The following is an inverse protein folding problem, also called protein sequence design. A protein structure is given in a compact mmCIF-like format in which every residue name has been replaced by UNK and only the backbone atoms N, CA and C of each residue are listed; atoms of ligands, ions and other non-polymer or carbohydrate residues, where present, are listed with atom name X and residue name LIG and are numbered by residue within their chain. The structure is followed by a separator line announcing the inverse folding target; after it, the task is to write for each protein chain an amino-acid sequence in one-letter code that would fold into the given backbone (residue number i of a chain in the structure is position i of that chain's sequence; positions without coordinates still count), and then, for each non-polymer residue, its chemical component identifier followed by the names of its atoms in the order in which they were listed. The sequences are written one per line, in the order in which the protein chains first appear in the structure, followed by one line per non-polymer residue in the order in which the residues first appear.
data_IF_929465832941
#
_entry.id   IF_929465832941
#
_cell.length_a   1.000
_cell.length_b   1.000
_cell.length_c   1.000
_cell.angle_alpha   90.00
_cell.angle_beta   90.00
_cell.angle_gamma   90.00
#
_symmetry.space_group_name_H-M   'P 1'
#
loop_
_entity.id
_entity.type
_entity.pdbx_description
1 polymer ?
#
# COMPACT_ATOMS: atom_id res chain seq x y z
N UNK A 1 23.02 1.48 -5.21
CA UNK A 1 22.97 0.24 -4.09
C UNK A 1 21.47 -0.48 -4.30
N UNK A 2 21.46 -0.98 -5.12
CA UNK A 2 19.79 -1.91 -4.87
C UNK A 2 19.70 -3.04 -3.62
N UNK A 3 18.75 -2.49 -2.78
CA UNK A 3 18.64 -3.34 -1.49
C UNK A 3 18.37 -4.77 -1.76
N UNK A 4 19.23 -6.03 -0.60
CA UNK A 4 19.14 -6.89 -0.65
C UNK A 4 17.29 -7.64 -0.30
N UNK A 5 17.12 -8.64 -1.85
CA UNK A 5 15.55 -8.94 -1.39
C UNK A 5 15.52 -10.09 -0.84
N UNK A 6 14.65 -9.80 0.55
CA UNK A 6 14.50 -11.08 1.19
C UNK A 6 13.82 -12.05 0.77
N UNK A 7 13.79 -13.13 1.66
CA UNK A 7 12.88 -14.24 1.60
C UNK A 7 11.91 -14.16 1.04
N UNK A 8 11.61 -15.27 0.07
CA UNK A 8 10.73 -15.48 -1.26
C UNK A 8 9.33 -15.40 0.30
N UNK A 9 8.63 -14.48 0.93
CA UNK A 9 7.18 -14.51 0.95
C UNK A 9 6.05 -14.15 0.05
N UNK A 10 5.01 -15.17 0.05
CA UNK A 10 3.84 -15.30 -0.82
C UNK A 10 3.52 -13.60 -1.32
N UNK A 11 3.69 -13.80 -2.56
CA UNK A 11 3.57 -12.80 -3.20
C UNK A 11 1.55 -11.86 -3.05
N UNK A 12 1.06 -13.11 -3.30
CA UNK A 12 -0.15 -12.99 -2.12
C UNK A 12 -0.28 -12.20 -0.52
N UNK A 13 0.13 -12.52 0.08
CA UNK A 13 0.31 -12.46 1.54
C UNK A 13 0.65 -11.11 1.35
N UNK A 14 1.90 -11.05 1.11
CA UNK A 14 2.18 -9.93 1.19
C UNK A 14 1.58 -8.08 0.85
N UNK A 15 0.94 -8.66 -0.41
CA UNK A 15 -0.30 -7.57 -0.89
C UNK A 15 -1.54 -7.46 0.06
N UNK A 16 -2.17 -8.40 0.50
CA UNK A 16 -3.20 -8.32 1.44
C UNK A 16 -2.41 -8.07 2.73
N UNK A 17 -1.61 -7.98 3.27
CA UNK A 17 -1.34 -7.82 4.64
C UNK A 17 -0.69 -6.21 4.00
N UNK A 18 -0.38 -5.53 3.23
CA UNK A 18 -0.08 -3.93 3.28
C UNK A 18 1.13 -3.85 3.25
N UNK A 19 2.32 -4.75 2.75
CA UNK A 19 3.44 -4.75 3.01
C UNK A 19 4.51 -3.76 1.65
N UNK A 20 5.38 -3.74 1.93
CA UNK A 20 5.94 -2.90 0.59
C UNK A 20 6.49 -3.40 0.07
N UNK A 21 6.00 -2.89 -1.81
CA UNK A 21 5.96 -3.54 -2.45
C UNK A 21 7.53 -4.18 -3.08
N UNK A 22 8.59 -3.40 -2.38
CA UNK A 22 10.18 -4.03 -2.96
C UNK A 22 10.90 -4.60 -2.07
N UNK A 23 10.36 -4.81 -0.69
CA UNK A 23 10.82 -5.76 0.44
C UNK A 23 9.84 -6.82 0.85
N UNK A 24 8.60 -6.81 0.88
CA UNK A 24 7.36 -7.24 1.02
C UNK A 24 7.75 -7.68 2.71
N UNK A 25 8.32 -6.85 3.68
CA UNK A 25 8.93 -7.11 5.12
C UNK A 25 8.26 -5.90 5.86
N UNK A 26 8.40 -4.80 5.06
CA UNK A 26 7.97 -2.97 6.30
C UNK A 26 6.68 -2.98 5.83
N UNK A 27 5.84 -2.86 6.94
CA UNK A 27 4.83 -1.97 7.03
C UNK A 27 4.91 -1.05 6.02
N UNK A 28 3.74 -0.50 5.17
CA UNK A 28 3.25 0.56 4.80
C UNK A 28 2.83 1.30 5.50
N UNK A 29 1.62 1.45 6.21
CA UNK A 29 0.75 1.70 7.31
C UNK A 29 1.51 1.36 8.63
N UNK A 30 1.44 3.41 9.50
CA UNK A 30 2.41 3.47 10.44
C UNK A 30 1.17 2.39 11.54
N UNK A 31 -0.41 2.49 11.46
CA UNK A 31 -1.24 1.17 12.63
C UNK A 31 -1.56 0.39 11.16
N UNK A 32 -1.39 -0.75 11.98
CA UNK A 32 -1.83 -1.87 10.69
C UNK A 32 -3.37 -2.18 11.47
N UNK A 33 -3.99 -1.12 12.51
CA UNK A 33 -5.21 -1.77 12.90
C UNK A 33 -6.37 -0.59 12.02
N UNK A 34 -7.10 -1.68 11.25
CA UNK A 34 -8.49 -0.51 10.50
C UNK A 34 -9.31 0.02 11.62
N UNK A 35 -9.42 -0.64 13.06
CA UNK A 35 -10.28 0.31 13.58
C UNK A 35 -10.00 1.40 14.44
N UNK A 36 -8.75 1.72 13.97
CA UNK A 36 -8.38 2.95 14.68
C UNK A 36 -8.53 4.08 14.00
N UNK A 37 -9.69 4.60 13.55
CA UNK A 37 -10.13 5.20 12.71
C UNK A 37 -9.20 7.13 12.30
N UNK A 38 -8.52 6.92 13.46
CA UNK A 38 -7.54 8.31 13.53
C UNK A 38 -6.21 8.08 12.87
N UNK A 39 -5.78 6.75 12.55
CA UNK A 39 -4.55 6.50 12.40
C UNK A 39 -3.99 5.43 11.17
N UNK A 40 -5.48 4.82 10.35
CA UNK A 40 -5.19 3.95 10.16
C UNK A 40 -4.83 4.33 8.51
N UNK A 41 -4.85 5.58 8.27
CA UNK A 41 -4.56 5.92 7.00
C UNK A 41 -3.26 6.63 7.04
N UNK A 42 -2.53 6.56 8.23
CA UNK A 42 -1.09 7.15 8.42
C UNK A 42 -0.15 6.44 7.89
N UNK A 43 0.42 6.69 6.23
CA UNK A 43 1.50 5.63 6.34
C UNK A 43 3.25 6.58 6.71
N UNK A 44 3.70 5.55 5.83
CA UNK A 44 5.40 6.11 6.74
C UNK A 44 6.13 6.68 5.37
N UNK A 45 6.50 7.84 5.73
CA UNK A 45 7.30 8.53 4.59
C UNK A 45 8.48 7.54 3.61
N UNK A 46 8.96 6.61 4.43
CA UNK A 46 9.54 6.16 3.94
C UNK A 46 9.75 4.15 4.46
N UNK A 47 9.93 3.36 3.78
CA UNK A 47 10.06 2.11 4.26
C UNK A 47 10.84 1.60 5.36
N UNK A 48 10.71 1.13 6.48
CA UNK A 48 11.67 1.23 7.53
C UNK A 48 12.55 0.38 7.85
N UNK A 49 12.51 -0.84 6.41
CA UNK A 49 13.22 -1.87 6.16
C UNK A 49 14.05 -1.46 5.22
N UNK A 50 13.68 -1.42 4.12
CA UNK A 50 14.26 -0.65 2.74
C UNK A 50 15.04 0.70 2.18
N UNK A 51 14.21 1.46 3.28
CA UNK A 51 14.48 2.94 2.94
C UNK A 51 13.78 3.57 2.02
N UNK A 52 12.95 2.58 1.07
CA UNK A 52 12.18 3.61 -0.38
C UNK A 52 11.52 3.92 0.37
N UNK A 53 11.49 5.40 -0.75
CA UNK A 53 10.33 6.35 -0.53
C UNK A 53 9.07 5.85 -0.36
N UNK A 54 8.02 5.66 0.23
CA UNK A 54 6.77 5.24 0.14
C UNK A 54 5.86 6.10 -1.62
N UNK A 55 5.82 7.11 -0.97
CA UNK A 55 5.82 8.04 -2.21
C UNK A 55 6.46 8.37 -3.57
N UNK A 56 6.57 7.63 -4.18
CA UNK A 56 7.20 7.71 -5.38
C UNK A 56 7.23 8.89 -6.39
N UNK A 57 5.76 9.53 -6.47
CA UNK A 57 5.79 10.41 -7.28
C UNK A 57 4.33 11.25 -6.29
N UNK A 58 4.40 12.55 -5.79
CA UNK A 58 3.57 13.26 -5.07
C UNK A 58 2.02 13.23 -5.38
N UNK A 59 1.17 12.75 -5.16
CA UNK A 59 -0.22 12.18 -5.69
C UNK A 59 -0.51 11.26 -6.08
N UNK A 60 0.42 10.05 -6.15
CA UNK A 60 0.36 8.88 -6.45
C UNK A 60 -1.00 8.15 -6.01
N UNK A 61 -1.10 8.35 -4.91
CA UNK A 61 -1.77 7.24 -3.82
C UNK A 61 -3.52 7.77 -3.84
N UNK A 62 -3.44 9.17 -4.16
CA UNK A 62 -4.64 9.84 -4.21
C UNK A 62 -5.17 9.10 -5.26
N UNK A 63 -4.33 9.95 -6.78
CA UNK A 63 -4.54 9.68 -7.62
C UNK A 63 -5.40 8.20 -8.04
N UNK A 64 -4.43 6.99 -7.62
CA UNK A 64 -5.07 5.45 -7.60
C UNK A 64 -6.39 5.44 -7.11
N UNK A 65 -6.58 6.09 -5.56
CA UNK A 65 -7.64 6.04 -4.81
C UNK A 65 -9.06 6.51 -5.79
N UNK A 66 -8.83 7.65 -6.64
CA UNK A 66 -10.09 8.10 -7.68
C UNK A 66 -9.89 6.93 -8.27
N UNK A 67 -9.48 6.45 -8.75
CA UNK A 67 -9.52 5.31 -10.61
C UNK A 67 -10.11 4.33 -9.61
N UNK A 68 -9.55 4.06 -8.44
CA UNK A 68 -10.45 2.88 -7.44
C UNK A 68 -11.67 2.99 -7.50
N UNK A 69 -11.83 3.90 -7.05
CA UNK A 69 -13.54 4.54 -6.58
C UNK A 69 -13.90 4.79 -8.05
N UNK A 70 -13.82 5.55 -9.01
CA UNK A 70 -14.33 5.27 -10.22
C UNK A 70 -14.67 3.61 -11.26
N UNK A 71 -14.02 2.90 -10.88
CA UNK A 71 -14.14 1.37 -11.32
C UNK A 71 -14.99 1.05 -10.46
N UNK A 72 -14.92 0.85 -9.43
CA UNK A 72 -15.94 0.31 -8.17
C UNK A 72 -17.40 1.28 -8.85
N UNK A 73 -17.53 2.26 -8.76
CA UNK A 73 -18.76 2.74 -9.43
C UNK A 73 -19.62 2.20 -10.71
N UNK A 74 -18.37 2.27 -11.91
CA UNK A 74 -19.15 2.21 -13.23
C UNK A 74 -19.10 0.11 -12.74
N UNK A 75 -18.28 -0.57 -12.17
CA UNK A 75 -19.16 -1.68 -11.81
C UNK A 75 -20.24 -2.24 -11.15
N UNK A 76 -20.06 -1.23 -10.33
CA UNK A 76 -21.95 -1.45 -9.60
C UNK A 76 -23.16 -1.01 -10.91
N UNK A 77 -22.69 0.01 -11.23
CA UNK A 77 -23.79 0.29 -12.36
C UNK A 77 -23.89 -0.73 -13.50
N UNK A 78 -22.71 -1.29 -13.77
CA UNK A 78 -23.13 -2.24 -15.04
C UNK A 78 -23.58 -3.68 -14.64
N UNK A 79 -23.85 -3.95 -13.41
CA UNK A 79 -24.18 -4.94 -12.77
C UNK A 79 -25.59 -4.78 -12.19
N UNK A 80 -25.86 -3.94 -11.56
CA UNK A 80 -27.42 -3.39 -11.14
C UNK A 80 -28.17 -2.61 -12.09
#
# INVERSE_FOLDING_TARGET
MMPKQPAKRNYLLSVLQCKCPRCREGNMFVDPHPYHLKSYMNMNEACPVCGQPTEIEVGFYYGTGYVSYALTVAFSVATF
#
